data_IF_943944640530
#
_entry.id   IF_943944640530
#
_cell.length_a   1.000
_cell.length_b   1.000
_cell.length_c   1.000
_cell.angle_alpha   90.00
_cell.angle_beta   90.00
_cell.angle_gamma   90.00
#
_symmetry.space_group_name_H-M   'P 1'
#
loop_
_entity.id
_entity.type
_entity.pdbx_description
1 polymer ?
#
# COMPACT_ATOMS: atom_id res chain seq x y z
N UNK A 1 -4.42 -21.61 11.44
CA UNK A 1 -5.32 -21.31 10.06
C UNK A 1 -4.36 -19.82 9.75
N UNK A 2 -4.66 -19.91 8.44
CA UNK A 2 -3.90 -18.33 8.12
C UNK A 2 -4.44 -17.59 7.12
N UNK A 3 -4.67 -16.44 6.82
CA UNK A 3 -5.49 -15.59 5.94
C UNK A 3 -4.77 -15.21 4.72
N UNK A 4 -5.55 -14.97 3.61
CA UNK A 4 -5.15 -14.60 2.71
C UNK A 4 -5.82 -13.78 1.73
N UNK A 5 -5.58 -12.05 1.42
CA UNK A 5 -6.29 -11.55 0.38
C UNK A 5 -5.54 -11.33 -0.91
N UNK A 6 -6.12 -11.40 -2.16
CA UNK A 6 -5.62 -10.32 -2.89
C UNK A 6 -6.90 -9.17 -3.72
N UNK A 7 -6.92 -8.10 -3.90
CA UNK A 7 -7.26 -6.76 -4.37
C UNK A 7 -6.54 -6.47 -5.57
N UNK A 8 -6.74 -5.93 -6.52
CA UNK A 8 -6.14 -5.27 -7.90
C UNK A 8 -7.29 -4.37 -8.22
N UNK A 9 -6.50 -3.26 -8.84
CA UNK A 9 -6.81 -1.92 -9.35
C UNK A 9 -6.29 -1.51 -10.61
N UNK A 10 -7.04 -1.24 -11.59
CA UNK A 10 -6.63 -0.53 -12.80
C UNK A 10 -6.39 1.24 -12.76
N UNK A 11 -4.75 1.64 -12.90
CA UNK A 11 -5.07 3.00 -12.87
C UNK A 11 -4.64 3.20 -14.21
N UNK A 12 -4.99 4.15 -14.51
CA UNK A 12 -5.33 5.13 -16.18
C UNK A 12 -3.98 6.14 -15.97
N UNK A 13 -2.96 5.55 -15.68
CA UNK A 13 -1.32 6.08 -15.57
C UNK A 13 -0.33 5.23 -15.79
N UNK A 14 1.01 5.68 -16.49
CA UNK A 14 2.02 4.91 -16.78
C UNK A 14 2.58 4.65 -15.73
N UNK A 15 3.02 3.24 -15.96
CA UNK A 15 3.43 2.27 -14.91
C UNK A 15 4.86 2.75 -14.26
N UNK A 16 5.97 4.16 -14.52
CA UNK A 16 6.53 4.90 -13.93
C UNK A 16 6.20 5.60 -12.87
N UNK A 17 4.56 6.34 -13.28
CA UNK A 17 4.23 7.20 -12.24
C UNK A 17 3.63 6.48 -10.97
N UNK A 18 2.65 5.34 -11.48
CA UNK A 18 2.27 4.57 -10.64
C UNK A 18 3.45 3.40 -9.26
N UNK A 19 4.49 3.17 -9.96
CA UNK A 19 5.77 3.25 -9.40
C UNK A 19 5.79 4.08 -8.38
N UNK A 20 6.22 5.18 -8.62
CA UNK A 20 7.48 6.12 -7.90
C UNK A 20 5.83 6.53 -7.03
N UNK A 21 4.82 6.89 -7.44
CA UNK A 21 3.97 7.55 -6.11
C UNK A 21 3.61 6.28 -5.17
N UNK A 22 3.73 5.46 -5.43
CA UNK A 22 3.29 4.03 -4.60
C UNK A 22 4.24 3.85 -3.57
N UNK A 23 5.57 4.01 -3.90
CA UNK A 23 7.17 3.61 -3.39
C UNK A 23 7.18 4.88 -2.66
N UNK A 24 6.98 5.69 -2.85
CA UNK A 24 7.12 6.92 -2.00
C UNK A 24 7.00 6.55 -0.06
N UNK A 25 6.89 5.95 0.62
CA UNK A 25 6.83 5.77 1.54
C UNK A 25 6.56 6.94 2.33
N UNK A 26 7.56 7.89 2.65
CA UNK A 26 7.69 9.16 3.48
C UNK A 26 6.07 9.64 3.02
N UNK A 27 5.73 10.07 1.99
CA UNK A 27 4.31 10.65 1.55
C UNK A 27 3.49 9.93 1.33
N UNK A 28 3.64 8.54 1.92
CA UNK A 28 1.93 7.53 2.19
C UNK A 28 0.87 8.50 3.08
N UNK A 29 0.97 9.39 3.81
CA UNK A 29 0.17 10.20 4.63
C UNK A 29 -0.86 10.78 3.90
N UNK A 30 -0.01 11.32 2.42
CA UNK A 30 -1.07 12.06 1.47
C UNK A 30 -1.72 10.77 0.59
N UNK A 31 -1.21 9.63 0.28
CA UNK A 31 -1.75 8.83 -0.56
C UNK A 31 -2.84 8.50 0.19
N UNK A 32 -2.43 7.27 1.33
CA UNK A 32 -3.62 7.10 1.87
C UNK A 32 -4.12 7.80 2.84
N UNK A 33 -5.60 7.85 3.14
CA UNK A 33 -6.06 8.12 4.07
C UNK A 33 -6.11 7.53 5.53
N UNK A 34 -5.42 6.38 5.82
CA UNK A 34 -5.91 5.96 7.28
C UNK A 34 -4.39 6.37 7.59
N UNK A 35 -3.06 6.59 7.13
CA UNK A 35 -1.65 6.86 8.01
C UNK A 35 -1.72 8.60 8.42
N UNK A 36 -1.31 8.57 9.43
CA UNK A 36 -1.41 10.10 9.90
C UNK A 36 0.33 10.50 10.08
N UNK A 37 1.41 9.45 9.87
CA UNK A 37 2.48 9.34 9.40
C UNK A 37 3.36 8.34 8.62
N UNK A 38 4.55 8.62 8.12
CA UNK A 38 5.20 7.54 8.10
C UNK A 38 6.51 8.08 8.40
N UNK A 39 7.38 7.00 9.00
CA UNK A 39 9.00 7.84 9.17
C UNK A 39 9.57 6.65 8.53
N UNK A 40 10.39 7.33 7.86
CA UNK A 40 11.99 6.26 7.22
C UNK A 40 12.33 6.31 8.50
N UNK A 41 12.62 4.86 9.06
CA UNK A 41 14.16 4.27 10.13
C UNK A 41 15.16 4.08 9.45
N UNK A 42 15.15 3.45 8.60
CA UNK A 42 16.80 3.15 7.85
C UNK A 42 16.32 2.88 6.03
N UNK A 43 17.22 3.30 5.48
CA UNK A 43 17.10 3.03 3.71
C UNK A 43 18.37 2.35 3.12
N UNK A 44 18.45 1.27 2.78
CA UNK A 44 19.87 1.05 2.43
C UNK A 44 20.15 1.33 0.92
N UNK A 45 18.78 1.71 0.42
CA UNK A 45 18.91 1.72 -0.99
C UNK A 45 18.36 0.88 -2.43
N UNK A 46 18.05 -0.52 -0.99
CA UNK A 46 17.33 -1.60 -1.53
C UNK A 46 15.81 -2.05 -0.78
N UNK A 47 16.27 -2.03 0.80
CA UNK A 47 15.25 -2.02 1.76
C UNK A 47 15.27 -0.96 2.44
N UNK A 48 13.90 -1.14 2.92
CA UNK A 48 12.92 0.31 3.28
C UNK A 48 12.77 -0.06 4.62
N UNK A 49 12.81 0.52 5.99
CA UNK A 49 12.44 0.38 6.90
C UNK A 49 11.84 1.55 7.66
N UNK A 50 10.39 1.28 7.72
CA UNK A 50 9.79 2.81 8.32
C UNK A 50 8.38 2.05 9.45
N UNK A 51 8.24 3.38 10.14
CA UNK A 51 7.30 3.11 11.21
C UNK A 51 5.62 3.97 10.30
N UNK A 52 4.92 3.36 10.23
CA UNK A 52 3.36 3.79 9.85
C UNK A 52 2.90 4.20 11.47
N UNK A 53 2.05 4.89 11.24
CA UNK A 53 1.19 5.32 12.59
C UNK A 53 -0.35 5.79 11.71
N UNK A 54 -1.07 5.45 12.32
CA UNK A 54 -2.85 5.36 11.49
C UNK A 54 -3.57 6.62 12.12
N UNK A 55 -4.38 7.20 12.25
CA UNK A 55 -4.75 8.00 12.32
C UNK A 55 -5.77 7.69 13.61
N UNK A 56 -6.27 7.50 15.05
CA UNK A 56 -7.47 7.73 15.67
C UNK A 56 -8.26 6.66 15.28
N UNK A 57 -8.46 5.45 15.44
CA UNK A 57 -9.76 4.66 15.21
C UNK A 57 -11.23 5.43 16.02
N UNK A 58 -12.26 4.63 16.22
CA UNK A 58 -13.64 5.17 16.45
C UNK A 58 -13.42 5.17 17.96
N UNK A 59 -12.37 4.53 18.70
CA UNK A 59 -12.17 4.44 20.05
C UNK A 59 -10.85 5.48 20.61
N UNK A 60 -10.54 6.33 19.27
CA UNK A 60 -9.19 7.29 20.25
C UNK A 60 -7.84 6.52 20.14
N UNK A 61 -7.68 5.04 19.66
CA UNK A 61 -6.55 4.52 19.89
C UNK A 61 -5.77 4.60 18.68
N UNK A 62 -4.80 4.86 18.68
CA UNK A 62 -3.70 5.10 17.78
C UNK A 62 -2.95 4.10 17.21
N UNK A 63 -3.09 3.16 16.36
CA UNK A 63 -2.15 1.77 15.83
C UNK A 63 -1.22 2.27 14.94
N UNK A 64 0.27 1.62 15.29
CA UNK A 64 1.32 2.16 15.24
C UNK A 64 2.23 0.46 14.56
N UNK A 65 3.55 0.68 14.01
CA UNK A 65 3.89 -0.77 13.20
C UNK A 65 4.73 -0.26 12.43
N UNK A 66 6.16 -0.99 12.95
CA UNK A 66 7.25 -1.06 12.16
C UNK A 66 7.14 -2.13 10.97
N UNK A 67 7.11 -1.77 9.28
CA UNK A 67 7.22 -2.62 8.30
C UNK A 67 8.69 -2.71 7.77
N UNK A 68 9.26 -3.15 6.45
CA UNK A 68 10.53 -3.31 6.06
C UNK A 68 9.44 -3.60 4.85
N UNK A 69 10.68 -3.00 3.89
CA UNK A 69 9.86 -3.47 2.11
C UNK A 69 11.24 -3.18 1.15
N UNK A 70 11.11 -4.22 0.54
CA UNK A 70 12.27 -4.42 -0.79
C UNK A 70 11.46 -4.28 -2.25
N UNK A 71 11.76 -3.33 -2.84
CA UNK A 71 11.16 -2.74 -4.39
C UNK A 71 11.84 -3.35 -5.62
N UNK A 72 11.46 -4.01 -6.05
CA UNK A 72 12.42 -4.74 -7.27
C UNK A 72 11.18 -4.33 -8.20
N UNK A 73 12.31 -2.89 -9.01
CA UNK A 73 11.38 -2.10 -9.69
C UNK A 73 11.98 -2.98 -11.45
N UNK A 74 12.92 -3.67 -11.51
CA UNK A 74 12.95 -4.27 -12.87
C UNK A 74 11.78 -5.46 -12.89
N UNK A 75 11.30 -5.91 -12.08
CA UNK A 75 10.58 -6.86 -11.93
C UNK A 75 9.41 -6.08 -11.43
N UNK A 76 9.33 -5.28 -11.31
CA UNK A 76 7.83 -4.37 -10.48
C UNK A 76 6.79 -5.42 -9.96
N UNK A 77 7.67 -5.48 -8.77
CA UNK A 77 7.06 -6.17 -7.56
C UNK A 77 8.16 -5.41 -6.36
N UNK A 78 7.08 -5.73 -5.33
CA UNK A 78 7.61 -5.12 -3.96
C UNK A 78 6.99 -6.25 -3.18
N UNK A 79 7.97 -6.55 -1.73
CA UNK A 79 7.81 -7.53 -0.91
C UNK A 79 8.19 -7.06 0.65
N UNK A 80 6.84 -6.48 1.16
CA UNK A 80 6.82 -6.18 2.67
C UNK A 80 6.73 -7.44 3.41
N UNK A 81 7.24 -6.71 5.08
CA UNK A 81 6.85 -7.42 6.33
C UNK A 81 6.30 -6.62 7.02
N UNK A 82 5.27 -7.37 8.20
CA UNK A 82 5.85 -6.21 9.30
C UNK A 82 6.92 -6.87 10.02
N UNK A 83 7.24 -5.79 10.66
CA UNK A 83 8.63 -6.34 11.66
C UNK A 83 7.93 -6.16 13.16
N UNK A 84 7.51 -5.44 13.40
CA UNK A 84 6.54 -4.94 14.67
C UNK A 84 5.45 -5.77 13.97
N UNK A 85 5.12 -6.92 14.73
CA UNK A 85 3.62 -7.61 14.48
C UNK A 85 2.19 -7.09 14.74
N UNK A 86 2.06 -6.53 16.04
CA UNK A 86 1.11 -6.11 16.52
C UNK A 86 -0.15 -7.61 16.60
N UNK A 87 -0.76 -7.49 16.46
CA UNK A 87 -2.13 -8.63 16.86
C UNK A 87 -1.94 -9.64 16.06
N UNK A 88 -1.06 -9.77 14.65
CA UNK A 88 -0.83 -10.50 13.98
C UNK A 88 0.65 -11.51 14.36
N UNK A 89 0.25 -12.92 13.91
CA UNK A 89 1.55 -13.69 14.24
C UNK A 89 2.55 -13.46 13.00
N UNK A 90 2.13 -12.95 11.77
CA UNK A 90 2.53 -12.45 10.97
C UNK A 90 2.14 -11.67 9.97
N UNK A 91 2.62 -10.96 8.89
CA UNK A 91 2.26 -10.26 7.53
C UNK A 91 2.51 -10.20 6.64
N UNK A 92 3.02 -10.60 5.52
CA UNK A 92 3.55 -11.00 4.76
C UNK A 92 2.86 -10.66 3.27
N UNK A 93 3.34 -9.36 2.38
CA UNK A 93 2.99 -8.02 1.41
C UNK A 93 3.22 -8.62 0.21
N UNK A 94 2.69 -8.56 -0.78
CA UNK A 94 3.45 -8.19 -2.21
C UNK A 94 2.34 -7.24 -3.38
N UNK A 95 3.21 -6.33 -3.89
CA UNK A 95 2.56 -5.71 -4.64
C UNK A 95 3.04 -6.07 -5.75
N UNK A 96 2.48 -6.05 -7.42
CA UNK A 96 2.96 -6.52 -8.20
C UNK A 96 1.95 -5.50 -9.17
N UNK A 97 2.93 -5.11 -10.32
CA UNK A 97 2.24 -3.95 -10.96
C UNK A 97 2.28 -4.65 -12.67
N UNK A 98 1.77 -4.10 -13.66
CA UNK A 98 1.57 -4.70 -15.01
C UNK A 98 1.22 -3.59 -16.29
N UNK A 99 1.81 -3.37 -16.60
CA UNK A 99 1.46 -2.86 -18.04
C UNK A 99 -0.10 -3.09 -18.75
N UNK A 100 -0.84 -2.66 -18.54
CA UNK A 100 -2.14 -2.79 -19.54
C UNK A 100 -2.40 -1.65 -20.74
N UNK A 101 -3.23 -1.85 -21.66
CA UNK A 101 -3.60 -1.27 -22.55
C UNK A 101 -4.70 0.32 -21.76
N UNK A 102 -5.16 -0.30 -20.78
CA UNK A 102 -5.57 1.06 -19.91
C UNK A 102 -4.78 2.00 -18.84
N UNK A 103 -3.43 1.35 -19.19
CA UNK A 103 -2.58 2.19 -17.58
C UNK A 103 -1.93 1.30 -16.99
N UNK A 104 -1.79 1.11 -15.69
CA UNK A 104 -1.19 0.01 -15.14
C UNK A 104 -2.05 -0.73 -14.35
N UNK A 105 -1.96 -1.73 -14.07
CA UNK A 105 -2.91 -2.62 -13.48
C UNK A 105 -1.79 -3.09 -12.03
N UNK A 106 -2.69 -2.52 -10.83
CA UNK A 106 -1.75 -3.02 -9.43
C UNK A 106 -2.55 -4.13 -8.62
N UNK A 107 -1.58 -5.02 -8.31
CA UNK A 107 -2.18 -6.43 -7.27
C UNK A 107 -1.50 -6.10 -6.18
N UNK A 108 -2.32 -6.14 -4.79
CA UNK A 108 -1.93 -6.03 -3.57
C UNK A 108 -2.28 -7.71 -2.59
N UNK A 109 -0.94 -8.37 -3.12
CA UNK A 109 -1.79 -9.95 -2.35
C UNK A 109 -0.60 -9.48 -0.67
N UNK A 110 -1.98 -10.01 0.05
CA UNK A 110 -1.37 -10.70 1.71
C UNK A 110 -1.49 -11.93 2.21
N UNK A 111 -0.33 -12.42 2.86
CA UNK A 111 -0.93 -13.53 3.71
C UNK A 111 -0.40 -13.13 4.88
N UNK A 112 -1.51 -13.80 6.01
CA UNK A 112 -1.12 -13.36 7.24
C UNK A 112 -1.60 -14.21 8.48
N UNK A 113 -1.25 -14.57 9.50
CA UNK A 113 -2.47 -15.15 11.00
C UNK A 113 -2.25 -14.43 11.82
N UNK A 114 -3.31 -14.29 12.93
CA UNK A 114 -3.79 -13.45 13.57
C UNK A 114 -3.29 -14.64 14.74
N UNK A 115 -2.52 -13.63 16.27
CA UNK A 115 -2.41 -14.04 17.06
C UNK A 115 -3.19 -14.83 18.05
N UNK A 116 -3.37 -15.88 18.62
CA UNK A 116 -4.58 -16.76 19.32
C UNK A 116 -4.91 -15.64 20.71
N UNK A 117 -4.47 -14.70 20.56
CA UNK A 117 -4.59 -13.43 21.91
C UNK A 117 -5.52 -12.60 21.16
N UNK A 118 -5.43 -12.70 19.70
CA UNK A 118 -6.03 -11.07 19.21
C UNK A 118 -7.96 -10.84 19.68
N UNK A 119 -7.90 -10.08 19.07
CA UNK A 119 -9.11 -9.79 19.48
C UNK A 119 -10.37 -9.95 18.56
N UNK A 120 -9.62 -10.64 17.20
CA UNK A 120 -10.46 -10.75 16.36
C UNK A 120 -9.79 -11.92 15.46
N UNK A 121 -10.31 -12.86 14.81
CA UNK A 121 -10.22 -13.81 13.86
C UNK A 121 -9.64 -13.69 12.55
N UNK A 122 -8.60 -14.85 11.84
CA UNK A 122 -8.45 -14.59 10.50
C UNK A 122 -9.50 -13.97 9.68
N UNK A 123 -11.08 -14.92 9.83
CA UNK A 123 -11.34 -14.45 8.77
C UNK A 123 -11.78 -12.63 8.77
N UNK A 124 -12.57 -12.34 10.43
CA UNK A 124 -12.92 -11.40 10.09
C UNK A 124 -11.27 -9.81 9.56
N UNK A 125 -10.18 -10.52 10.03
CA UNK A 125 -9.54 -9.61 9.31
C UNK A 125 -8.89 -9.80 8.12
N UNK A 126 -9.47 -10.81 7.25
CA UNK A 126 -9.61 -11.21 5.78
C UNK A 126 -10.83 -10.40 5.13
N UNK A 127 -11.85 -10.46 5.60
CA UNK A 127 -12.90 -9.28 5.12
C UNK A 127 -12.58 -7.69 5.57
N UNK A 128 -11.95 -7.61 6.69
CA UNK A 128 -11.42 -6.08 6.95
C UNK A 128 -10.45 -5.75 5.97
N UNK A 129 -9.47 -6.50 5.56
CA UNK A 129 -8.18 -6.33 4.41
C UNK A 129 -8.86 -6.13 3.35
N UNK A 130 -9.99 -6.88 3.41
CA UNK A 130 -10.23 -6.79 1.77
C UNK A 130 -10.66 -5.41 1.63
N UNK A 131 -12.01 -5.25 2.56
CA UNK A 131 -12.46 -3.69 2.48
C UNK A 131 -11.91 -2.30 2.40
N UNK A 132 -11.11 -2.65 3.45
CA UNK A 132 -9.81 -1.32 3.11
C UNK A 132 -8.69 -1.31 2.52
N UNK A 133 -8.80 -2.65 1.24
CA UNK A 133 -7.42 -2.28 0.38
C UNK A 133 -8.40 -1.64 -1.00
N UNK A 134 -10.21 -2.23 -0.96
CA UNK A 134 -10.37 -1.71 -1.83
C UNK A 134 -10.42 -0.44 -1.86
N UNK A 135 -11.14 0.44 -0.79
CA UNK A 135 -10.80 1.89 -0.39
C UNK A 135 -9.84 3.07 -0.74
N UNK A 136 -8.09 1.80 -0.36
CA UNK A 136 -7.87 2.87 -0.17
C UNK A 136 -7.17 3.11 -2.07
N UNK A 137 -7.39 1.54 -2.46
CA UNK A 137 -6.93 1.41 -3.87
C UNK A 137 -7.99 2.23 -4.80
N UNK A 138 -8.85 2.47 -4.54
CA UNK A 138 -9.73 3.37 -5.44
C UNK A 138 -9.17 4.88 -4.54
N UNK A 139 -9.02 5.72 -3.82
CA UNK A 139 -8.41 6.67 -3.25
C UNK A 139 -6.86 6.98 -3.96
N UNK A 140 -6.49 6.10 -4.13
CA UNK A 140 -4.97 5.75 -4.24
C UNK A 140 -4.94 6.27 -6.23
N UNK A 141 -5.74 5.53 -6.93
CA UNK A 141 -6.00 5.34 -8.14
C UNK A 141 -6.12 6.82 -9.02
N UNK A 142 -6.86 7.34 -8.12
CA UNK A 142 -7.96 9.00 -7.95
C UNK A 142 -6.81 9.80 -8.20
N UNK A 143 -6.21 9.44 -7.03
CA UNK A 143 -5.05 10.52 -6.48
C UNK A 143 -4.03 10.49 -7.86
N UNK A 144 -3.33 9.42 -7.86
CA UNK A 144 -2.51 8.80 -9.45
C UNK A 144 -3.04 9.91 -10.77
N UNK A 145 -4.22 9.41 -11.28
CA UNK A 145 -5.00 9.33 -12.29
C UNK A 145 -4.97 11.08 -12.36
N UNK A 146 -5.38 11.82 -11.18
CA UNK A 146 -5.29 13.23 -10.79
C UNK A 146 -3.90 14.03 -11.05
N UNK A 147 -2.90 12.98 -10.69
CA UNK A 147 -1.36 13.44 -11.19
C UNK A 147 -1.00 13.30 -12.32
N UNK A 148 -1.18 12.03 -12.91
CA UNK A 148 -1.16 12.39 -14.47
C UNK A 148 -1.76 13.39 -15.38
N UNK A 149 -2.98 13.58 -14.77
CA UNK A 149 -3.04 14.66 -15.71
C UNK A 149 -2.76 15.72 -15.48
N UNK A 150 -2.32 16.27 -14.29
CA UNK A 150 -1.39 17.29 -14.30
C UNK A 150 -0.26 17.82 -14.69
N UNK A 151 0.60 16.57 -14.93
CA UNK A 151 1.75 16.30 -15.50
C UNK A 151 1.85 16.11 -16.96
N UNK A 152 0.64 16.02 -17.72
CA UNK A 152 0.78 16.16 -18.81
C UNK A 152 0.84 17.69 -19.26
N UNK A 153 1.67 18.08 -20.47
CA UNK A 153 1.64 19.28 -21.04
C UNK A 153 0.04 19.45 -21.11
N UNK A 154 -0.51 20.67 -20.69
CA UNK A 154 -1.62 21.38 -21.15
C UNK A 154 -1.95 21.18 -22.28
N UNK A 155 -3.16 20.23 -22.47
CA UNK A 155 -3.19 19.88 -24.52
C UNK A 155 -3.18 21.17 -24.79
N UNK A 156 -4.03 22.51 -24.72
CA UNK A 156 -3.78 23.51 -25.24
C UNK A 156 -2.39 24.15 -24.75
N UNK A 157 -1.35 23.71 -24.64
CA UNK A 157 -0.16 23.93 -25.09
C UNK A 157 0.57 22.86 -25.75
N UNK A 158 0.40 21.44 -25.31
CA UNK A 158 0.82 20.59 -26.27
C UNK A 158 0.28 20.54 -27.72
N UNK A 159 -0.70 20.98 -28.15
CA UNK A 159 -1.88 20.89 -29.16
C UNK A 159 -0.86 21.57 -30.16
#
# INVERSE_FOLDING_TARGET
>A
MTGHTQNEITIAAPVDLVWDMTNDVANWPQLFSEYASAEILEDDGKKVTFRLTMHPDENGKVWSWVSEREADRRNLRVRARRVETGPFAHMDILWQYEEVPAGTRMVWTQDFAMKPEAPVDDDWMTDNINKNSKIQMALIRDKIEKAATGRRPDPALAD
#
